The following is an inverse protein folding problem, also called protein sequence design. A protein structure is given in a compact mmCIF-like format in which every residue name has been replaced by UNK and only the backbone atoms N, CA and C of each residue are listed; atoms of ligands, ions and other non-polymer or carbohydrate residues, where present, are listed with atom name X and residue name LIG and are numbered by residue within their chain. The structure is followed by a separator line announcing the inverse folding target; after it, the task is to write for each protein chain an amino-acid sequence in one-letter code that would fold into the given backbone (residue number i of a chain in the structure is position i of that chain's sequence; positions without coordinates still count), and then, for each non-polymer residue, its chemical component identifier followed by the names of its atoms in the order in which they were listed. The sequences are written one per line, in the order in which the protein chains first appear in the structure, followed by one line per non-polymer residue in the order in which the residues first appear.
data_IF_786192155934
#
_entry.id   IF_786192155934
#
_cell.length_a   1.000
_cell.length_b   1.000
_cell.length_c   1.000
_cell.angle_alpha   90.00
_cell.angle_beta   90.00
_cell.angle_gamma   90.00
#
_symmetry.space_group_name_H-M   'P 1'
#
loop_
_entity.id
_entity.type
_entity.pdbx_description
1 polymer ?
#
# COMPACT_ATOMS: atom_id res chain seq x y z
N UNK A 1 1.48 -6.90 9.97
CA UNK A 1 1.67 -7.37 8.63
C UNK A 1 1.99 -6.44 7.90
N UNK A 2 2.59 -6.73 6.80
CA UNK A 2 3.66 -5.92 5.82
C UNK A 2 3.37 -5.74 5.03
N UNK A 3 1.83 -5.54 4.23
CA UNK A 3 1.73 -5.49 2.75
C UNK A 3 0.91 -3.97 2.93
N UNK A 4 1.17 -2.95 1.77
CA UNK A 4 0.83 -1.72 1.40
C UNK A 4 1.57 -0.86 1.47
N UNK A 5 1.88 0.05 1.05
CA UNK A 5 2.31 1.29 0.46
C UNK A 5 2.88 1.86 1.93
N UNK A 6 1.69 1.95 2.72
CA UNK A 6 2.40 2.57 3.88
C UNK A 6 3.56 1.53 4.71
N UNK A 7 3.30 0.39 4.97
CA UNK A 7 4.00 -0.49 5.61
C UNK A 7 5.38 -0.23 4.51
N UNK A 8 5.50 -0.43 3.22
CA UNK A 8 6.56 -0.48 2.28
C UNK A 8 7.41 0.65 2.65
N UNK A 9 6.90 2.01 2.98
CA UNK A 9 7.28 3.24 2.90
C UNK A 9 8.32 3.12 4.63
N UNK A 10 7.67 2.26 5.79
CA UNK A 10 7.87 2.22 7.19
C UNK A 10 9.47 1.45 7.02
N UNK A 11 9.27 0.46 6.10
CA UNK A 11 10.31 -0.19 5.89
C UNK A 11 11.73 0.13 5.08
N UNK A 12 11.43 1.12 4.88
CA UNK A 12 12.51 1.62 3.93
C UNK A 12 13.16 2.74 4.63
N UNK A 13 12.44 3.38 5.53
CA UNK A 13 13.07 4.33 6.66
C UNK A 13 13.25 3.98 8.00
N UNK A 14 12.67 2.61 8.20
CA UNK A 14 13.53 1.50 9.46
C UNK A 14 14.39 1.28 9.16
N UNK A 15 15.02 1.27 7.57
CA UNK A 15 16.54 0.59 7.57
C UNK A 15 17.78 1.84 7.53
N UNK A 16 16.90 3.09 7.76
CA UNK A 16 18.12 4.06 8.25
C UNK A 16 18.15 3.56 9.55
N UNK A 17 19.70 4.69 10.02
CA UNK A 17 19.72 4.73 11.56
C UNK A 17 18.83 5.96 12.27
N UNK A 18 18.57 5.89 12.97
CA UNK A 18 17.59 6.80 13.78
C UNK A 18 17.87 7.77 13.58
N UNK A 19 18.53 8.39 13.39
CA UNK A 19 19.64 10.13 13.81
C UNK A 19 19.31 10.22 11.72
N UNK A 20 19.18 9.26 10.96
CA UNK A 20 19.04 9.65 9.40
C UNK A 20 17.68 9.28 9.15
N UNK A 21 16.50 8.91 9.94
CA UNK A 21 15.02 8.36 9.94
C UNK A 21 14.60 10.20 9.24
N UNK A 22 14.95 11.17 9.37
CA UNK A 22 13.88 12.36 9.40
C UNK A 22 14.95 12.81 8.03
N UNK A 23 16.12 13.12 7.56
CA UNK A 23 16.56 13.29 6.13
C UNK A 23 15.91 12.12 5.33
N UNK A 24 15.96 11.15 5.75
CA UNK A 24 15.54 9.87 4.69
C UNK A 24 14.00 10.29 4.43
N UNK A 25 13.03 10.26 5.34
CA UNK A 25 11.72 10.76 5.21
C UNK A 25 11.73 12.16 4.29
N UNK A 26 12.33 12.82 4.69
CA UNK A 26 12.55 14.38 3.74
C UNK A 26 12.41 14.08 2.33
N UNK A 27 13.93 12.77 1.95
CA UNK A 27 13.82 12.75 0.72
C UNK A 27 13.03 11.56 -0.14
N UNK A 28 12.31 11.10 0.60
CA UNK A 28 11.59 9.49 -0.11
C UNK A 28 10.10 10.71 -0.49
N UNK A 29 9.88 12.06 0.36
CA UNK A 29 8.59 12.68 0.51
C UNK A 29 9.23 13.89 -0.78
N UNK A 30 9.95 13.73 -1.54
CA UNK A 30 10.13 14.88 -2.61
C UNK A 30 10.45 13.78 -3.77
N UNK A 31 11.16 12.49 -3.59
CA UNK A 31 11.47 11.82 -5.05
C UNK A 31 10.36 10.51 -5.34
N UNK A 32 9.48 10.55 -4.33
CA UNK A 32 8.28 9.30 -4.84
C UNK A 32 7.45 10.05 -5.61
N UNK A 33 6.82 8.84 -6.18
CA UNK A 33 5.93 9.61 -7.32
C UNK A 33 4.60 8.52 -6.88
N UNK A 34 5.10 7.22 -7.08
CA UNK A 34 3.84 6.28 -6.63
C UNK A 34 4.37 5.58 -6.18
N UNK A 35 3.79 4.29 -5.42
CA UNK A 35 4.04 3.44 -4.79
C UNK A 35 2.97 2.06 -5.07
N UNK A 36 3.39 1.07 -5.42
CA UNK A 36 2.23 0.35 -6.19
C UNK A 36 3.25 -1.39 -4.67
N UNK A 37 2.21 -2.12 -4.61
CA UNK A 37 2.37 -3.15 -3.92
C UNK A 37 1.76 -4.35 -4.74
N UNK A 38 2.21 -5.65 -4.45
CA UNK A 38 1.40 -6.65 -4.93
C UNK A 38 1.08 -7.22 -3.75
N UNK A 39 -0.13 -8.31 -4.26
CA UNK A 39 0.01 -9.70 -3.21
C UNK A 39 -0.61 -10.52 -3.76
N UNK A 40 0.13 -11.78 -4.39
CA UNK A 40 -0.48 -13.06 -5.29
C UNK A 40 -1.59 -13.76 -4.70
N UNK A 41 -2.59 -13.93 -5.27
CA UNK A 41 -3.54 -14.84 -4.51
C UNK A 41 -3.64 -16.08 -5.67
N UNK A 42 -4.22 -17.32 -5.04
CA UNK A 42 -4.67 -18.49 -5.96
C UNK A 42 -5.87 -18.28 -6.65
N UNK A 43 -6.52 -18.39 -7.98
CA UNK A 43 -7.67 -18.21 -8.44
C UNK A 43 -8.39 -19.08 -8.02
N UNK A 44 -9.70 -19.30 -7.43
CA UNK A 44 -10.36 -20.22 -7.68
C UNK A 44 -11.87 -20.66 -8.52
N UNK A 45 -11.82 -19.63 -9.63
CA UNK A 45 -12.83 -19.85 -10.41
C UNK A 45 -12.28 -21.10 -11.62
N UNK A 46 -10.69 -20.13 -11.79
CA UNK A 46 -10.11 -21.32 -13.45
C UNK A 46 -9.24 -21.50 -13.08
N UNK A 47 -8.65 -21.43 -12.10
CA UNK A 47 -7.03 -21.76 -11.45
C UNK A 47 -6.10 -20.89 -12.00
N UNK A 48 -4.52 -20.97 -11.88
CA UNK A 48 -3.76 -20.18 -11.85
C UNK A 48 -3.79 -18.94 -10.54
N UNK A 49 -2.98 -17.97 -10.64
CA UNK A 49 -2.71 -16.83 -9.70
C UNK A 49 -3.34 -15.52 -10.15
N UNK A 50 -3.78 -14.70 -9.59
CA UNK A 50 -4.49 -13.48 -10.08
C UNK A 50 -3.45 -12.28 -9.09
N UNK A 51 -3.22 -11.11 -9.46
CA UNK A 51 -2.44 -9.78 -8.38
C UNK A 51 -3.27 -9.07 -8.12
N UNK A 52 -3.53 -8.66 -6.80
CA UNK A 52 -4.22 -7.80 -5.99
C UNK A 52 -3.26 -6.64 -5.61
N UNK A 53 -3.25 -5.47 -6.32
CA UNK A 53 -2.86 -4.33 -5.91
C UNK A 53 -2.88 -3.25 -4.67
N UNK A 54 -2.11 -1.95 -4.03
CA UNK A 54 -2.62 -1.12 -3.72
C UNK A 54 -1.86 -0.37 -4.73
N UNK A 55 -2.01 0.93 -4.61
CA UNK A 55 -1.83 2.14 -5.34
C UNK A 55 -1.49 3.06 -4.81
N UNK A 56 -0.74 4.23 -4.50
CA UNK A 56 -0.23 5.54 -3.66
C UNK A 56 0.08 5.92 -4.19
N UNK A 57 -0.35 7.76 -4.78
CA UNK A 57 -0.26 8.25 -5.77
C UNK A 57 0.04 9.08 -4.90
N UNK A 58 1.85 9.65 -5.12
CA UNK A 58 2.31 10.48 -3.90
C UNK A 58 1.77 12.30 -4.55
N UNK A 59 0.85 12.84 -3.86
CA UNK A 59 0.35 14.45 -4.11
C UNK A 59 0.67 14.55 -3.06
N UNK A 60 0.53 16.32 -2.75
CA UNK A 60 1.02 17.07 -1.88
C UNK A 60 0.54 16.61 -0.27
N UNK A 61 -0.64 16.07 -0.09
CA UNK A 61 -0.91 15.54 1.20
C UNK A 61 -0.31 14.72 1.67
N UNK A 62 0.32 13.65 0.85
CA UNK A 62 0.98 12.23 1.11
C UNK A 62 1.80 12.52 1.03
N UNK A 63 2.73 13.54 0.13
CA UNK A 63 4.09 14.21 0.66
C UNK A 63 4.47 14.96 2.12
N UNK A 64 2.87 15.02 2.30
CA UNK A 64 3.50 15.96 4.00
C UNK A 64 2.94 15.20 4.88
N UNK A 65 2.80 13.88 5.18
CA UNK A 65 2.00 12.81 5.94
C UNK A 65 3.52 12.65 5.90
N UNK A 66 4.11 11.90 4.69
CA UNK A 66 5.84 11.33 4.94
C UNK A 66 6.20 12.13 5.77
N UNK A 67 6.75 13.38 5.18
CA UNK A 67 7.88 13.98 5.98
C UNK A 67 7.56 14.33 7.19
N UNK A 68 6.53 15.05 7.82
CA UNK A 68 5.84 14.88 9.20
C UNK A 68 5.95 13.44 9.85
N UNK A 69 6.50 12.64 9.64
CA UNK A 69 6.21 11.05 10.29
C UNK A 69 4.61 10.87 10.69
N UNK A 70 3.45 10.82 9.90
CA UNK A 70 2.51 10.50 10.10
C UNK A 70 1.91 9.25 9.00
N UNK A 71 2.97 8.29 8.76
CA UNK A 71 2.41 7.44 8.16
C UNK A 71 1.50 6.41 8.07
N UNK A 72 0.81 6.35 9.37
CA UNK A 72 -0.50 4.98 9.37
C UNK A 72 -1.43 6.19 8.76
N UNK A 73 -1.36 7.83 8.44
CA UNK A 73 -2.64 8.58 8.21
C UNK A 73 -2.50 8.21 6.92
N UNK A 74 -1.22 7.63 5.88
CA UNK A 74 -1.34 7.57 4.65
C UNK A 74 -2.97 6.28 3.77
N UNK A 75 -2.87 5.41 5.19
CA UNK A 75 -3.72 4.43 4.51
C UNK A 75 -4.84 4.95 4.14
N UNK A 76 -5.67 6.14 5.31
CA UNK A 76 -7.01 6.63 5.33
C UNK A 76 -6.78 7.67 4.11
N UNK A 77 -5.66 8.01 2.80
CA UNK A 77 -5.72 8.90 2.44
C UNK A 77 -5.55 7.98 0.51
N UNK A 78 -5.25 6.94 0.83
CA UNK A 78 -5.28 6.14 -0.46
C UNK A 78 -7.13 5.68 -0.54
N UNK A 79 -7.50 5.49 0.44
CA UNK A 79 -8.74 4.94 0.42
C UNK A 79 -10.07 6.38 0.11
N UNK A 80 -9.92 7.06 -0.01
CA UNK A 80 -10.22 8.46 -0.38
C UNK A 80 -10.13 9.14 -1.56
N UNK A 81 -8.82 8.40 -2.23
CA UNK A 81 -8.01 8.86 -2.77
C UNK A 81 -8.23 8.05 -4.28
N UNK A 82 -9.35 7.58 -4.62
CA UNK A 82 -9.66 6.41 -5.88
C UNK A 82 -9.66 7.82 -7.18
N UNK A 83 -10.26 8.91 -6.99
CA UNK A 83 -10.08 9.76 -7.70
C UNK A 83 -9.29 10.34 -8.51
N UNK A 84 -7.63 9.93 -8.10
CA UNK A 84 -6.30 10.29 -8.30
C UNK A 84 -5.86 9.02 -8.63
N UNK A 85 -6.46 7.90 -8.91
CA UNK A 85 -6.08 6.63 -8.69
C UNK A 85 -5.66 5.79 -7.80
N UNK A 86 -5.58 5.96 -6.98
CA UNK A 86 -5.23 5.40 -5.65
C UNK A 86 -6.43 4.54 -5.70
N UNK A 87 -5.73 3.23 -5.11
CA UNK A 87 -6.88 1.88 -4.75
C UNK A 87 -5.71 1.30 -3.85
N UNK A 88 -6.75 0.94 -2.54
CA UNK A 88 -6.31 0.35 -0.95
C UNK A 88 -6.59 -1.63 -1.70
N UNK A 89 -5.26 -2.18 -0.73
CA UNK A 89 -5.34 -3.35 -1.02
C UNK A 89 -6.58 -4.61 -0.61
N UNK A 90 -7.55 -3.98 0.20
CA UNK A 90 -8.48 -4.31 0.87
C UNK A 90 -9.77 -4.18 0.34
N UNK A 91 -9.91 -3.20 -0.87
CA UNK A 91 -10.85 -3.03 -1.55
C UNK A 91 -10.19 -3.64 -2.77
N UNK A 92 -9.51 -4.06 -3.58
CA UNK A 92 -9.02 -4.62 -4.23
C UNK A 92 -9.55 -6.22 -3.95
N UNK A 93 -9.39 -6.94 -3.17
CA UNK A 93 -9.40 -8.46 -2.66
C UNK A 93 -10.83 -8.42 -2.18
N UNK A 94 -11.50 -7.39 -1.78
CA UNK A 94 -12.94 -7.58 -1.92
C UNK A 94 -13.74 -7.84 -3.30
N UNK A 95 -13.10 -6.91 -4.10
CA UNK A 95 -13.94 -6.70 -5.43
C UNK A 95 -13.10 -8.19 -6.01
N UNK A 96 -12.05 -8.63 -5.80
CA UNK A 96 -12.01 -10.27 -6.14
C UNK A 96 -12.89 -11.30 -5.81
N UNK A 97 -12.69 -11.30 -4.36
CA UNK A 97 -13.98 -12.19 -3.61
C UNK A 97 -15.60 -12.06 -4.27
N UNK A 98 -15.98 -10.96 -4.55
CA UNK A 98 -17.16 -10.77 -5.01
C UNK A 98 -17.63 -10.94 -6.56
N UNK A 99 -16.49 -10.88 -7.03
CA UNK A 99 -16.73 -11.27 -8.27
C UNK A 99 -16.10 -13.03 -8.51
N UNK A 100 -16.17 -13.85 -7.93
CA UNK A 100 -16.25 -14.87 -7.63
C UNK A 100 -14.80 -15.50 -8.16
N UNK A 101 -13.38 -14.92 -8.25
CA UNK A 101 -12.11 -14.81 -8.51
C UNK A 101 -11.16 -15.55 -8.00
N UNK A 102 -11.09 -15.13 -6.41
CA UNK A 102 -10.52 -15.75 -5.16
C UNK A 102 -11.54 -15.90 -4.11
N UNK A 103 -11.42 -16.89 -3.24
CA UNK A 103 -12.05 -17.01 -1.92
C UNK A 103 -11.61 -15.92 -0.74
N UNK A 104 -12.38 -15.43 0.18
CA UNK A 104 -12.41 -14.49 1.19
C UNK A 104 -10.97 -14.92 1.94
N UNK A 105 -9.90 -14.44 1.68
CA UNK A 105 -8.80 -14.65 2.55
C UNK A 105 -8.79 -14.37 3.83
N UNK A 106 -8.61 -15.47 4.61
CA UNK A 106 -8.21 -15.18 6.60
C UNK A 106 -7.11 -14.31 6.52
N UNK A 107 -7.59 -13.57 7.90
CA UNK A 107 -6.75 -12.67 8.24
C UNK A 107 -5.21 -12.92 8.33
N UNK A 108 -5.05 -14.61 8.83
CA UNK A 108 -3.46 -15.16 8.74
C UNK A 108 -2.79 -15.33 7.34
N UNK A 109 -3.80 -15.58 6.48
CA UNK A 109 -3.43 -15.97 4.78
C UNK A 109 -2.94 -14.75 4.20
N UNK A 110 -2.90 -13.56 4.64
CA UNK A 110 -2.66 -12.49 3.95
C UNK A 110 -1.21 -11.85 3.87
N UNK A 111 -0.39 -12.95 3.95
CA UNK A 111 0.82 -12.32 4.03
C UNK A 111 1.67 -13.29 3.34
#
# INVERSE_FOLDING_TARGET
HTSGASSTLNRRIDAYPAEEQEQARSQLSTSLQMVMTQRLFKRTDKGGRIGAFEVMVCNSAIRNLIRENKIPQIDQMIETGSKEGMIKMDKYISELVSKGIIDQPDAKSSH
#
